data_IF_026617000778
#
_entry.id   IF_026617000778
#
_cell.length_a   1.000
_cell.length_b   1.000
_cell.length_c   1.000
_cell.angle_alpha   90.00
_cell.angle_beta   90.00
_cell.angle_gamma   90.00
#
_symmetry.space_group_name_H-M   'P 1'
#
loop_
_entity.id
_entity.type
_entity.pdbx_description
1 polymer ?
#
# COMPACT_ATOMS: atom_id res chain seq x y z
N UNK A 1 -12.09 25.64 -7.38
CA UNK A 1 -10.49 24.88 -6.63
C UNK A 1 -10.79 23.44 -7.23
N UNK A 2 -9.41 23.40 -7.92
CA UNK A 2 -9.12 21.78 -8.23
C UNK A 2 -8.84 21.11 -7.04
N UNK A 3 -10.25 20.43 -6.19
CA UNK A 3 -9.46 19.44 -5.14
C UNK A 3 -8.61 18.52 -5.81
N UNK A 4 -7.60 18.03 -5.38
CA UNK A 4 -7.04 16.83 -5.52
C UNK A 4 -7.13 15.90 -4.96
N UNK A 5 -7.79 14.95 -5.88
CA UNK A 5 -8.73 13.46 -5.10
C UNK A 5 -7.82 12.61 -4.74
N UNK A 6 -7.47 11.98 -3.49
CA UNK A 6 -6.99 10.77 -3.32
C UNK A 6 -8.62 9.63 -3.51
N UNK A 7 -8.40 8.29 -4.05
CA UNK A 7 -9.08 7.56 -4.10
C UNK A 7 -8.60 6.59 -3.03
N UNK A 8 -9.35 5.99 -2.21
CA UNK A 8 -8.95 4.92 -1.17
C UNK A 8 -10.03 3.63 -1.36
N UNK A 9 -9.62 2.74 -2.68
CA UNK A 9 -10.10 1.32 -2.31
C UNK A 9 -10.76 0.34 -1.29
N UNK A 10 -11.74 -0.06 -0.44
CA UNK A 10 -11.72 -0.89 0.15
C UNK A 10 -12.10 -1.82 -0.14
N UNK A 11 -11.16 -2.86 0.93
CA UNK A 11 -10.59 -4.36 0.55
C UNK A 11 -11.20 -5.16 1.72
N UNK A 12 -11.66 -4.27 2.30
CA UNK A 12 -12.18 -5.02 3.95
C UNK A 12 -11.37 -4.96 5.20
N UNK A 13 -10.59 -3.92 5.10
CA UNK A 13 -9.81 -3.88 6.07
C UNK A 13 -10.04 -2.83 7.59
N UNK A 14 -10.22 -2.90 8.46
CA UNK A 14 -10.31 -2.30 9.65
C UNK A 14 -9.51 -0.66 9.92
N UNK A 15 -8.73 -0.51 9.11
CA UNK A 15 -7.86 0.37 8.86
C UNK A 15 -8.82 1.66 8.06
N UNK A 16 -9.53 1.18 6.93
CA UNK A 16 -10.22 2.21 5.68
C UNK A 16 -10.22 3.72 6.12
N UNK A 17 -10.95 3.99 6.79
CA UNK A 17 -10.97 4.99 8.10
C UNK A 17 -10.06 5.53 8.05
N UNK A 18 -9.37 5.34 8.57
CA UNK A 18 -8.24 5.94 9.49
C UNK A 18 -7.11 6.47 8.45
N UNK A 19 -7.19 5.60 6.95
CA UNK A 19 -6.46 6.19 6.02
C UNK A 19 -7.23 7.15 5.87
N UNK A 20 -8.43 7.25 5.29
CA UNK A 20 -9.05 8.02 4.72
C UNK A 20 -8.73 9.33 5.39
N UNK A 21 -8.96 9.40 6.77
CA UNK A 21 -8.67 10.43 7.95
C UNK A 21 -7.14 10.96 7.56
N UNK A 22 -5.85 10.11 7.39
CA UNK A 22 -4.84 10.74 7.61
C UNK A 22 -4.98 11.13 6.33
N UNK A 23 -5.52 11.18 5.16
CA UNK A 23 -5.23 11.88 3.75
C UNK A 23 -5.85 12.90 4.47
N UNK A 24 -6.79 13.22 4.92
CA UNK A 24 -7.87 14.48 4.97
C UNK A 24 -7.10 15.22 6.20
N UNK A 25 -5.79 14.96 6.99
CA UNK A 25 -5.43 15.77 7.90
C UNK A 25 -3.73 16.01 7.55
N UNK A 26 -3.78 15.55 6.07
CA UNK A 26 -2.86 16.37 5.07
C UNK A 26 -3.35 17.39 4.40
N UNK A 27 -4.39 18.09 4.06
CA UNK A 27 -5.26 18.58 3.50
C UNK A 27 -5.43 18.25 2.71
N UNK A 28 -5.89 16.90 2.12
CA UNK A 28 -5.78 16.24 0.74
C UNK A 28 -7.77 16.15 0.48
N UNK A 29 -8.40 16.02 -0.24
CA UNK A 29 -9.50 15.46 -0.47
C UNK A 29 -9.27 14.09 -0.58
N UNK A 30 -10.12 13.23 -0.03
CA UNK A 30 -9.92 11.95 0.03
C UNK A 30 -11.89 11.17 0.08
N UNK A 31 -11.88 10.31 -0.85
CA UNK A 31 -13.04 9.04 -0.80
C UNK A 31 -13.04 7.99 -0.71
N UNK A 32 -13.72 7.64 -0.02
CA UNK A 32 -13.85 5.78 0.18
C UNK A 32 -14.64 4.99 -0.89
N UNK A 33 -14.15 4.34 -1.75
CA UNK A 33 -14.86 3.58 -2.53
C UNK A 33 -14.73 1.64 -2.12
N UNK A 34 -15.89 0.88 -2.68
CA UNK A 34 -15.59 -0.18 -2.45
C UNK A 34 -14.66 -1.22 -3.62
N UNK A 35 -13.80 -1.78 -3.72
CA UNK A 35 -12.61 -2.52 -4.03
C UNK A 35 -13.09 -2.66 -5.93
N UNK A 36 -14.64 -3.10 -5.65
CA UNK A 36 -15.51 -3.49 -6.98
C UNK A 36 -16.08 -2.51 -7.75
N UNK A 37 -15.23 -0.89 -7.52
CA UNK A 37 -15.88 0.11 -8.10
C UNK A 37 -15.89 0.03 -9.28
N UNK A 38 -16.45 0.21 -10.36
CA UNK A 38 -16.49 0.48 -12.35
C UNK A 38 -15.15 1.42 -12.24
N UNK A 39 -14.47 0.82 -13.34
CA UNK A 39 -13.54 1.92 -13.77
C UNK A 39 -13.73 2.76 -14.36
N UNK A 40 -14.93 3.25 -14.80
CA UNK A 40 -15.48 4.18 -15.41
C UNK A 40 -15.95 5.25 -13.99
N UNK A 41 -16.45 4.95 -13.27
CA UNK A 41 -16.74 5.63 -11.48
C UNK A 41 -15.39 5.89 -11.48
N UNK A 42 -14.00 5.62 -11.61
CA UNK A 42 -13.13 5.92 -10.87
C UNK A 42 -12.40 6.99 -12.03
N UNK A 43 -12.62 6.82 -13.04
CA UNK A 43 -12.23 7.76 -14.78
C UNK A 43 -13.02 9.32 -14.13
N UNK A 44 -14.04 9.08 -14.27
CA UNK A 44 -14.93 10.05 -13.53
C UNK A 44 -14.91 10.92 -12.55
N UNK A 45 -14.21 10.50 -11.46
CA UNK A 45 -13.73 11.04 -10.22
C UNK A 45 -12.17 11.94 -10.40
N UNK A 46 -11.54 11.79 -11.52
CA UNK A 46 -10.70 12.29 -12.20
C UNK A 46 -9.37 12.03 -11.08
N UNK A 47 -9.21 10.96 -10.05
CA UNK A 47 -8.22 10.55 -9.13
C UNK A 47 -6.54 11.36 -9.65
N UNK A 48 -6.21 11.78 -9.01
CA UNK A 48 -4.45 12.18 -8.49
C UNK A 48 -3.70 11.01 -7.74
N UNK A 49 -4.18 10.21 -7.32
CA UNK A 49 -3.66 9.10 -6.60
C UNK A 49 -4.71 7.86 -6.38
N UNK A 50 -4.25 6.86 -6.04
CA UNK A 50 -5.04 5.68 -5.80
C UNK A 50 -4.55 4.94 -4.33
N UNK A 51 -5.38 4.24 -3.14
CA UNK A 51 -4.57 3.76 -2.18
C UNK A 51 -5.56 2.32 -1.60
N UNK A 52 -4.85 1.59 -2.18
CA UNK A 52 -5.67 0.02 -1.86
C UNK A 52 -5.44 -0.37 -0.47
N UNK A 53 -6.59 -0.60 0.16
CA UNK A 53 -6.26 -0.36 1.54
C UNK A 53 -5.63 -2.08 1.93
N UNK A 54 -5.58 -2.36 3.23
CA UNK A 54 -5.68 -3.89 4.05
C UNK A 54 -6.94 -4.51 4.07
N UNK A 55 -6.61 -5.91 4.17
CA UNK A 55 -7.72 -6.65 4.15
C UNK A 55 -7.64 -8.27 4.96
N UNK A 56 -8.38 -8.98 5.68
CA UNK A 56 -8.26 -10.54 6.04
C UNK A 56 -7.92 -10.90 5.14
N UNK A 57 -8.17 -11.00 3.92
CA UNK A 57 -8.74 -12.02 2.77
C UNK A 57 -6.63 -12.43 2.20
N UNK A 58 -6.39 -13.67 1.99
CA UNK A 58 -5.28 -13.96 1.64
C UNK A 58 -5.38 -13.52 -0.16
N UNK A 59 -4.59 -13.58 -1.08
CA UNK A 59 -4.60 -12.99 -2.81
C UNK A 59 -4.19 -14.56 -3.33
N UNK A 60 -4.57 -15.51 -2.77
CA UNK A 60 -4.33 -17.03 -2.84
C UNK A 60 -5.53 -17.39 -2.45
N UNK A 61 -6.51 -16.84 -1.81
CA UNK A 61 -7.93 -17.31 -1.64
C UNK A 61 -8.72 -17.58 -3.15
N UNK A 62 -9.45 -18.36 -3.23
CA UNK A 62 -10.44 -18.19 -4.41
C UNK A 62 -11.46 -17.53 -4.32
N UNK A 63 -11.93 -16.70 -2.92
CA UNK A 63 -12.62 -15.47 -2.41
C UNK A 63 -11.93 -14.55 -2.67
N UNK A 64 -11.00 -14.44 -2.78
CA UNK A 64 -10.47 -13.06 -2.28
C UNK A 64 -10.92 -11.70 -3.10
N UNK A 65 -10.63 -10.75 -2.99
CA UNK A 65 -11.39 -9.25 -3.23
C UNK A 65 -10.58 -8.58 -4.26
N UNK A 66 -10.73 -8.95 -5.33
CA UNK A 66 -9.93 -8.33 -6.72
C UNK A 66 -10.29 -7.06 -7.06
N UNK A 67 -9.84 -5.88 -7.53
CA UNK A 67 -10.38 -4.80 -8.40
C UNK A 67 -9.94 -5.41 -9.77
N UNK A 68 -10.71 -4.33 -10.62
CA UNK A 68 -10.20 -4.35 -12.30
C UNK A 68 -8.75 -4.23 -12.60
N UNK A 69 -8.02 -5.17 -13.42
CA UNK A 69 -6.50 -4.92 -13.71
C UNK A 69 -6.80 -3.64 -14.18
N UNK A 70 -7.38 -3.14 -14.94
CA UNK A 70 -7.59 -1.54 -15.70
C UNK A 70 -6.98 -0.69 -14.90
N UNK A 71 -7.37 -0.39 -13.31
CA UNK A 71 -6.81 0.39 -12.54
C UNK A 71 -5.76 0.66 -12.74
N UNK A 72 -4.58 -0.24 -13.48
CA UNK A 72 -3.86 -0.03 -13.60
C UNK A 72 -2.85 0.98 -14.65
N UNK A 73 -3.76 0.98 -15.44
CA UNK A 73 -3.50 1.05 -16.86
C UNK A 73 -4.36 2.84 -16.92
N UNK A 74 -4.67 3.37 -15.84
CA UNK A 74 -4.74 4.43 -16.05
C UNK A 74 -4.12 5.64 -15.82
N UNK A 75 -2.67 5.65 -15.34
CA UNK A 75 -1.72 6.13 -15.49
C UNK A 75 -1.55 6.78 -14.14
N UNK A 76 -2.28 6.61 -13.39
CA UNK A 76 -2.83 7.25 -11.87
C UNK A 76 -1.59 6.21 -10.74
N UNK A 77 -1.03 7.39 -9.93
CA UNK A 77 -0.18 6.63 -8.97
C UNK A 77 -0.96 5.78 -8.01
N UNK A 78 -0.52 4.67 -7.82
CA UNK A 78 -1.22 3.37 -7.27
C UNK A 78 -0.39 3.17 -5.77
N UNK A 79 -1.38 3.10 -4.73
CA UNK A 79 -0.74 3.09 -3.25
C UNK A 79 -0.73 1.33 -2.69
N UNK A 80 -0.35 0.58 -2.43
CA UNK A 80 -0.66 -1.10 -1.82
C UNK A 80 -0.66 -0.83 -0.56
N UNK A 81 -1.35 -1.21 0.54
CA UNK A 81 -0.99 -1.22 2.14
C UNK A 81 -1.50 -2.63 2.34
N UNK A 82 -0.56 -3.75 2.89
CA UNK A 82 -0.88 -5.17 3.36
C UNK A 82 -1.87 -5.85 2.48
N UNK A 83 -2.84 -6.21 2.24
CA UNK A 83 -3.87 -6.74 0.92
C UNK A 83 -3.63 -6.00 0.06
N UNK A 84 -3.65 -5.21 -0.84
CA UNK A 84 -3.96 -4.02 -1.27
C UNK A 84 -1.93 -4.12 -1.76
N UNK A 85 -0.97 -4.20 -0.67
CA UNK A 85 0.37 -4.77 -1.87
C UNK A 85 0.61 -5.96 -2.13
N UNK A 86 0.18 -7.00 -1.53
CA UNK A 86 -0.29 -8.48 -2.29
C UNK A 86 -0.83 -8.76 -3.66
N UNK A 87 -1.75 -8.36 -3.71
CA UNK A 87 -2.65 -7.65 -4.87
C UNK A 87 -2.00 -7.24 -6.01
N UNK A 88 -1.56 -6.01 -5.39
CA UNK A 88 -0.80 -5.44 -6.43
C UNK A 88 0.15 -6.52 -7.67
N UNK A 89 1.24 -7.17 -6.21
CA UNK A 89 2.16 -8.00 -6.75
C UNK A 89 1.77 -9.14 -7.59
N UNK A 90 0.67 -10.06 -6.94
CA UNK A 90 0.01 -10.51 -7.83
C UNK A 90 -0.76 -10.32 -9.18
N UNK A 91 -1.39 -9.15 -9.48
CA UNK A 91 -1.86 -8.86 -10.46
C UNK A 91 -0.86 -8.49 -11.33
N UNK A 92 -0.09 -7.87 -11.25
CA UNK A 92 1.31 -7.31 -12.15
C UNK A 92 2.04 -8.48 -12.45
N UNK A 93 2.03 -9.92 -12.26
CA UNK A 93 3.01 -10.85 -12.00
C UNK A 93 4.37 -10.98 -11.28
N UNK A 94 3.89 -10.80 -10.72
CA UNK A 94 4.83 -11.14 -8.97
C UNK A 94 4.33 -12.46 -8.53
N UNK A 95 4.99 -13.16 -7.71
CA UNK A 95 4.62 -14.09 -6.77
C UNK A 95 4.31 -13.65 -4.86
N UNK A 96 3.19 -13.88 -4.33
CA UNK A 96 3.08 -13.70 -3.06
C UNK A 96 2.98 -15.28 -2.23
N UNK A 97 3.80 -15.84 -1.33
CA UNK A 97 3.55 -16.54 0.01
C UNK A 97 3.32 -16.54 0.85
N UNK A 98 3.13 -17.79 1.99
CA UNK A 98 3.16 -17.77 2.73
C UNK A 98 4.11 -18.10 3.87
N UNK A 99 4.44 -16.83 4.69
CA UNK A 99 5.89 -17.20 5.57
C UNK A 99 5.74 -18.25 6.37
N UNK A 100 6.90 -19.12 6.29
CA UNK A 100 6.79 -20.03 7.49
C UNK A 100 6.97 -19.57 8.45
N UNK A 101 7.14 -18.34 9.31
CA UNK A 101 8.00 -17.34 10.00
C UNK A 101 6.95 -16.31 10.27
N UNK A 102 5.80 -16.48 11.02
CA UNK A 102 5.07 -14.60 10.86
C UNK A 102 5.84 -13.96 11.87
N UNK A 103 5.72 -12.86 10.94
CA UNK A 103 6.17 -11.29 11.21
C UNK A 103 4.97 -10.47 12.32
N UNK A 104 5.59 -10.77 13.74
CA UNK A 104 4.39 -9.75 14.32
C UNK A 104 5.29 -9.48 15.38
N UNK A 105 4.97 -8.02 15.45
CA UNK A 105 5.49 -6.74 16.08
C UNK A 105 6.32 -5.62 15.93
N UNK A 106 7.07 -5.13 16.61
CA UNK A 106 8.00 -4.13 16.61
C UNK A 106 9.52 -4.69 15.58
N UNK A 107 9.34 -4.23 14.39
CA UNK A 107 10.55 -4.37 13.37
C UNK A 107 11.72 -3.20 13.04
N UNK A 108 12.72 -3.32 13.10
CA UNK A 108 13.47 -1.91 12.30
C UNK A 108 12.89 -2.20 10.93
N UNK A 109 12.89 -1.14 10.24
CA UNK A 109 13.23 -0.76 8.99
C UNK A 109 13.90 0.06 8.10
N UNK A 110 14.97 -0.02 6.97
CA UNK A 110 15.90 0.32 6.80
C UNK A 110 15.12 1.36 5.38
N UNK A 111 15.43 2.28 5.11
CA UNK A 111 14.78 2.87 3.65
C UNK A 111 15.52 3.70 2.76
N UNK A 112 15.20 2.88 1.59
CA UNK A 112 15.91 4.31 0.41
C UNK A 112 15.66 5.53 0.17
N UNK A 113 15.99 6.36 0.77
CA UNK A 113 16.22 7.44 0.99
C UNK A 113 16.41 8.05 -0.28
N UNK A 114 17.31 7.57 -1.31
CA UNK A 114 16.51 8.28 -2.78
C UNK A 114 15.48 8.32 -3.47
N UNK A 115 14.32 7.32 -2.72
CA UNK A 115 13.21 7.01 -3.21
C UNK A 115 12.42 8.22 -2.83
N UNK A 116 11.66 8.88 -3.79
CA UNK A 116 10.97 10.27 -3.49
C UNK A 116 9.85 10.32 -2.67
N UNK A 117 9.03 8.63 -1.98
CA UNK A 117 8.57 7.86 -1.60
C UNK A 117 8.79 8.18 0.59
N UNK A 118 10.54 8.52 0.61
CA UNK A 118 11.04 8.45 1.37
C UNK A 118 11.49 9.88 1.61
N UNK A 119 11.75 10.80 0.83
CA UNK A 119 12.24 12.10 1.25
C UNK A 119 11.70 12.70 2.74
N UNK A 120 13.12 12.99 3.33
CA UNK A 120 12.61 13.76 4.62
C UNK A 120 12.61 12.43 5.58
N UNK A 121 12.40 11.39 5.44
CA UNK A 121 12.34 10.47 6.46
C UNK A 121 13.69 9.97 6.57
N UNK A 122 14.33 9.91 8.10
CA UNK A 122 15.23 9.01 9.14
C UNK A 122 15.41 7.78 7.80
N UNK A 123 16.98 7.34 7.54
CA UNK A 123 17.00 6.27 6.59
C UNK A 123 16.48 4.95 7.66
N UNK A 124 16.48 4.63 8.79
CA UNK A 124 16.47 3.81 9.99
C UNK A 124 14.79 4.53 10.91
N UNK A 125 14.20 2.90 10.86
CA UNK A 125 13.10 3.56 12.06
C UNK A 125 12.43 2.20 12.04
N UNK A 126 11.23 2.29 13.00
CA UNK A 126 10.62 0.99 13.98
C UNK A 126 9.09 0.98 13.28
N UNK A 127 8.69 -0.21 12.80
CA UNK A 127 7.26 -0.71 12.36
C UNK A 127 6.61 -1.47 13.21
N UNK A 128 5.80 -1.39 12.94
CA UNK A 128 4.66 -2.53 13.53
C UNK A 128 4.38 -3.56 12.12
N UNK A 129 4.94 -4.82 12.44
CA UNK A 129 4.55 -6.30 11.40
C UNK A 129 3.43 -6.58 11.83
N UNK A 130 2.34 -6.95 10.94
CA UNK A 130 1.21 -7.66 11.15
C UNK A 130 0.93 -8.76 9.81
N UNK A 131 1.36 -9.54 9.35
CA UNK A 131 1.49 -10.16 8.53
C UNK A 131 1.64 -11.81 8.06
N UNK A 132 1.28 -12.62 7.47
CA UNK A 132 1.32 -14.00 7.46
C UNK A 132 2.17 -14.42 5.99
N UNK A 133 1.60 -13.56 4.59
CA UNK A 133 2.10 -13.91 3.55
C UNK A 133 2.87 -12.42 3.09
N UNK A 134 3.87 -12.63 2.16
CA UNK A 134 4.62 -11.73 1.81
C UNK A 134 4.54 -11.98 0.42
N UNK A 135 5.52 -10.55 -0.62
CA UNK A 135 5.57 -10.87 -1.82
C UNK A 135 7.12 -11.57 -1.57
N UNK A 136 7.06 -12.50 -2.91
CA UNK A 136 8.29 -13.40 -2.91
C UNK A 136 9.00 -12.92 -3.75
N UNK A 137 8.62 -12.72 -4.99
CA UNK A 137 9.28 -12.19 -6.39
C UNK A 137 8.35 -10.66 -6.58
N UNK A 138 9.18 -9.63 -7.01
CA UNK A 138 8.58 -8.56 -7.24
C UNK A 138 8.24 -8.70 -9.01
N UNK A 139 7.39 -8.21 -9.52
CA UNK A 139 6.64 -7.54 -10.50
C UNK A 139 7.64 -6.81 -11.62
N UNK A 140 7.83 -7.55 -12.74
CA UNK A 140 8.97 -6.95 -13.64
C UNK A 140 8.64 -5.22 -13.49
N UNK A 141 9.52 -4.77 -13.34
CA UNK A 141 10.45 -2.95 -13.36
C UNK A 141 10.17 -2.36 -12.34
N UNK A 142 9.87 -3.60 -11.55
CA UNK A 142 9.71 -2.74 -9.64
C UNK A 142 11.17 -3.01 -8.82
N UNK A 143 11.31 -2.50 -8.17
CA UNK A 143 12.58 -2.64 -7.05
C UNK A 143 12.64 -1.71 -5.81
N UNK A 144 12.77 -3.20 -5.30
CA UNK A 144 12.88 -2.78 -3.85
C UNK A 144 13.73 -1.85 -3.16
N UNK A 145 12.70 -0.73 -1.89
CA UNK A 145 13.05 0.51 -1.70
C UNK A 145 13.17 0.71 0.05
N UNK A 146 12.94 -0.06 0.53
CA UNK A 146 13.41 -0.95 2.24
C UNK A 146 13.18 -2.17 2.32
N UNK A 147 13.86 -2.35 3.28
CA UNK A 147 14.46 -3.97 4.17
C UNK A 147 13.65 -4.05 5.13
N UNK A 148 13.54 -5.49 6.09
CA UNK A 148 13.47 -5.39 7.45
C UNK A 148 14.17 -6.86 7.38
N UNK A 149 15.10 -7.23 8.53
CA UNK A 149 15.79 -8.51 8.58
C UNK A 149 14.99 -10.06 8.51
N UNK A 150 13.60 -9.56 8.48
CA UNK A 150 13.08 -11.05 8.51
C UNK A 150 12.75 -11.44 7.03
N UNK A 151 11.76 -10.51 6.24
CA UNK A 151 11.20 -10.75 4.71
C UNK A 151 12.31 -9.23 4.33
N UNK A 152 12.85 -9.51 3.17
CA UNK A 152 13.67 -8.91 2.36
C UNK A 152 12.53 -8.13 1.10
N UNK A 153 11.41 -8.19 1.17
CA UNK A 153 10.67 -7.65 0.10
C UNK A 153 9.61 -6.69 1.08
N UNK A 154 9.61 -5.68 1.81
CA UNK A 154 8.48 -5.09 2.22
C UNK A 154 8.35 -4.12 1.80
N UNK A 155 9.17 -3.14 0.39
CA UNK A 155 8.53 -2.04 0.16
C UNK A 155 9.27 -1.99 -1.40
N UNK A 156 8.21 -1.77 -2.44
CA UNK A 156 8.93 -1.88 -3.73
C UNK A 156 8.12 -0.46 -4.42
N UNK A 157 8.83 0.21 -5.48
CA UNK A 157 8.36 1.11 -6.66
C UNK A 157 8.94 0.67 -7.72
N UNK A 158 8.06 1.13 -8.64
CA UNK A 158 8.75 0.85 -10.10
C UNK A 158 8.98 2.58 -10.76
N UNK A 159 9.95 2.82 -11.86
CA UNK A 159 9.92 3.58 -12.67
C UNK A 159 9.36 3.79 -13.66
N UNK A 160 8.61 3.00 -14.34
CA UNK A 160 7.71 2.72 -15.40
C UNK A 160 6.33 2.95 -15.47
N UNK A 161 5.75 2.57 -14.07
CA UNK A 161 4.57 2.93 -13.60
C UNK A 161 4.80 3.46 -12.00
N UNK A 162 3.60 4.68 -11.86
CA UNK A 162 3.47 5.38 -10.80
C UNK A 162 2.79 4.55 -9.29
N UNK A 163 3.51 3.44 -9.34
CA UNK A 163 3.13 2.14 -8.39
C UNK A 163 3.71 2.38 -7.42
N UNK A 164 3.31 2.23 -6.04
CA UNK A 164 4.00 2.11 -5.05
C UNK A 164 3.55 1.27 -3.58
N UNK A 165 4.18 0.73 -3.03
CA UNK A 165 3.49 -0.14 -2.28
C UNK A 165 4.33 -0.37 -0.63
N UNK A 166 3.55 -0.76 0.34
CA UNK A 166 4.05 -0.84 2.01
C UNK A 166 3.09 -1.84 2.51
N UNK A 167 4.04 -2.77 3.48
CA UNK A 167 3.49 -3.35 4.05
C UNK A 167 3.02 -3.60 5.43
N UNK A 168 3.48 -2.04 5.89
CA UNK A 168 2.84 -1.86 7.19
C UNK A 168 2.50 -0.24 8.03
N UNK A 169 3.14 0.60 6.86
CA UNK A 169 3.07 1.84 7.49
C UNK A 169 2.39 3.01 7.73
N UNK A 170 1.12 2.36 7.78
CA UNK A 170 -0.21 2.89 8.37
C UNK A 170 0.00 3.06 9.76
N UNK A 171 1.12 2.43 10.49
CA UNK A 171 1.26 2.03 12.18
C UNK A 171 2.50 2.81 12.65
N UNK A 172 3.40 3.31 11.59
CA UNK A 172 4.62 4.08 11.83
C UNK A 172 4.15 5.78 12.13
N UNK A 173 3.04 6.21 10.96
CA UNK A 173 2.98 7.36 11.10
C UNK A 173 2.19 7.74 12.12
N UNK A 174 1.03 6.58 12.65
CA UNK A 174 0.19 6.78 13.57
C UNK A 174 0.80 6.94 15.33
N UNK A 175 1.92 6.14 15.12
CA UNK A 175 2.66 5.87 16.48
C UNK A 175 3.66 7.26 17.22
N UNK A 176 3.84 8.18 16.01
CA UNK A 176 4.90 8.89 15.82
C UNK A 176 3.75 10.36 16.45
N UNK A 177 2.94 10.08 16.12
CA UNK A 177 1.84 11.34 16.67
C UNK A 177 1.23 11.25 18.37
N UNK A 178 1.19 9.83 18.42
CA UNK A 178 0.57 9.29 19.91
C UNK A 178 1.93 9.67 21.14
N UNK A 179 3.01 9.65 20.92
CA UNK A 179 4.00 10.08 21.86
C UNK A 179 4.18 11.73 21.47
N UNK A 180 3.43 12.30 21.23
CA UNK A 180 3.61 14.12 21.04
C UNK A 180 2.54 14.71 22.15
N UNK A 181 1.60 13.91 22.68
CA UNK A 181 0.34 14.24 23.96
C UNK A 181 0.84 13.55 25.25
#
# INVERSE_FOLDING_TARGET
>A
MNNELILVLDFGGQYNQLIARRVREANVYCEVLPYNSSIDKIKSMNPKGIIFTGGPASVLDPKAPFCDKEVFELGIPVLGICYGMQLMSYMLGGTVEKAEQREYGKVNIIFDTGSKLFEGIEKESTCWMSHTYYVNNLPEGFVKCADTPIVLWQQWKTSKRSCMVFNSILKLFILQKEEIY
#
